data_IF_822764540033
#
_entry.id   IF_822764540033
#
_cell.length_a   1.000
_cell.length_b   1.000
_cell.length_c   1.000
_cell.angle_alpha   90.00
_cell.angle_beta   90.00
_cell.angle_gamma   90.00
#
_symmetry.space_group_name_H-M   'P 1'
#
loop_
_entity.id
_entity.type
_entity.pdbx_description
1 polymer ?
#
# COMPACT_ATOMS: atom_id res chain seq x y z
N UNK A 1 5.06 -0.92 -18.87
CA UNK A 1 6.07 -0.44 -18.42
C UNK A 1 5.84 -1.33 -16.83
N UNK A 2 6.66 -1.39 -16.32
CA UNK A 2 6.50 -1.91 -14.71
C UNK A 2 6.41 -0.92 -13.42
N UNK A 3 5.26 -0.79 -12.40
CA UNK A 3 5.53 0.43 -11.54
C UNK A 3 5.64 -0.23 -10.22
N UNK A 4 6.37 0.28 -9.22
CA UNK A 4 6.24 0.45 -7.84
C UNK A 4 4.52 0.30 -7.73
N UNK A 5 4.35 -0.90 -6.91
CA UNK A 5 3.29 -1.11 -6.36
C UNK A 5 2.34 0.24 -5.72
N UNK A 6 1.22 0.34 -5.57
CA UNK A 6 0.80 1.50 -5.23
C UNK A 6 0.59 2.80 -5.88
N UNK A 7 1.43 2.75 -7.27
CA UNK A 7 1.54 3.90 -7.60
C UNK A 7 0.33 4.26 -8.31
N UNK A 8 0.05 5.85 -8.06
CA UNK A 8 -1.17 6.66 -8.74
C UNK A 8 -1.17 6.37 -10.49
N UNK A 9 -2.06 5.86 -11.23
CA UNK A 9 -1.92 6.43 -12.52
C UNK A 9 -2.45 7.73 -12.45
N UNK A 10 -3.16 8.76 -11.75
CA UNK A 10 -2.88 10.07 -12.01
C UNK A 10 -1.68 10.89 -11.99
N UNK A 11 -0.66 10.24 -11.18
CA UNK A 11 0.27 10.97 -11.00
C UNK A 11 1.67 10.49 -12.47
N UNK A 12 0.99 8.89 -12.99
CA UNK A 12 1.63 8.70 -14.06
C UNK A 12 1.40 9.54 -14.85
N UNK A 13 -0.08 9.71 -15.22
CA UNK A 13 -0.61 10.47 -16.39
C UNK A 13 0.07 12.57 -16.25
N UNK A 14 -0.42 12.69 -15.17
CA UNK A 14 0.62 13.96 -14.79
C UNK A 14 2.07 14.33 -15.44
N UNK A 15 2.84 12.49 -14.67
CA UNK A 15 4.37 13.29 -15.25
C UNK A 15 4.81 12.74 -16.75
N UNK A 16 3.74 11.68 -17.22
CA UNK A 16 3.79 12.49 -18.84
C UNK A 16 3.42 13.20 -19.85
N UNK A 17 2.67 13.93 -18.69
CA UNK A 17 1.70 15.45 -19.91
C UNK A 17 0.93 14.34 -20.45
N UNK A 18 0.18 13.56 -19.80
CA UNK A 18 -1.08 12.88 -20.75
C UNK A 18 -2.71 13.01 -20.13
N UNK A 19 -3.70 13.46 -21.27
CA UNK A 19 -4.46 13.28 -20.43
C UNK A 19 -5.00 11.74 -19.31
N UNK A 20 -5.40 11.67 -18.02
CA UNK A 20 -5.71 10.66 -17.59
C UNK A 20 -6.44 9.84 -17.87
N UNK A 21 -7.68 10.34 -18.21
CA UNK A 21 -8.96 9.53 -18.24
C UNK A 21 -8.36 8.59 -19.69
N UNK A 22 -7.50 9.03 -20.75
CA UNK A 22 -7.42 8.30 -21.87
C UNK A 22 -6.02 7.35 -20.99
N UNK A 23 -5.30 7.55 -20.59
CA UNK A 23 -4.52 6.54 -19.56
C UNK A 23 -5.22 5.91 -18.95
N UNK A 24 -6.25 5.95 -18.08
CA UNK A 24 -7.26 5.15 -17.65
C UNK A 24 -7.95 4.35 -18.33
N UNK A 25 -8.22 4.45 -19.09
CA UNK A 25 -9.05 3.83 -20.55
C UNK A 25 -8.17 2.88 -21.27
N UNK A 26 -6.66 3.36 -21.14
CA UNK A 26 -5.82 2.28 -21.62
C UNK A 26 -5.55 0.81 -20.82
N UNK A 27 -5.90 1.18 -19.64
CA UNK A 27 -5.39 0.69 -17.87
C UNK A 27 -6.87 0.20 -17.21
N UNK A 28 -7.42 -0.48 -18.12
CA UNK A 28 -9.12 -1.00 -17.36
C UNK A 28 -9.17 -1.83 -17.09
N UNK A 29 -8.00 -2.68 -17.16
CA UNK A 29 -7.54 -4.05 -15.80
C UNK A 29 -7.60 -3.96 -14.75
N UNK A 30 -7.24 -2.48 -14.79
CA UNK A 30 -7.30 -2.03 -13.10
C UNK A 30 -8.21 -2.08 -12.27
N UNK A 31 -8.86 -2.34 -11.35
CA UNK A 31 -9.97 -2.38 -10.56
C UNK A 31 -9.63 -1.00 -9.86
N UNK A 32 -8.91 -0.21 -9.58
CA UNK A 32 -8.48 0.90 -8.60
C UNK A 32 -7.47 1.77 -9.56
N UNK A 33 -7.80 3.26 -9.28
CA UNK A 33 -7.02 4.03 -10.28
C UNK A 33 -5.24 3.75 -9.82
N UNK A 34 -5.01 3.05 -9.02
CA UNK A 34 -3.03 2.65 -8.83
C UNK A 34 -3.18 1.16 -9.16
N UNK A 35 -1.62 1.07 -9.09
CA UNK A 35 -1.43 -0.81 -9.54
C UNK A 35 -1.40 -1.61 -7.77
N UNK A 36 -1.94 -2.58 -8.38
CA UNK A 36 -1.66 -3.27 -7.04
C UNK A 36 -0.80 -3.45 -5.77
N UNK A 37 -0.92 -3.99 -5.09
CA UNK A 37 0.74 -4.52 -3.98
C UNK A 37 1.54 -5.42 -4.20
N UNK A 38 1.55 -5.88 -5.25
CA UNK A 38 2.73 -6.67 -6.12
C UNK A 38 3.19 -6.08 -7.41
N UNK A 39 4.36 -6.76 -8.12
CA UNK A 39 4.88 -6.29 -9.42
C UNK A 39 3.89 -6.24 -10.46
N UNK A 40 3.34 -5.13 -11.06
CA UNK A 40 2.46 -5.34 -12.35
C UNK A 40 3.02 -4.18 -13.42
N UNK A 41 2.12 -4.28 -14.26
CA UNK A 41 2.42 -3.70 -15.61
C UNK A 41 1.30 -2.56 -15.89
N UNK A 42 1.80 -1.16 -15.73
CA UNK A 42 0.72 -0.32 -16.42
C UNK A 42 1.21 -0.34 -18.10
N UNK A 43 -0.22 -0.12 -19.03
CA UNK A 43 0.02 0.65 -20.22
C UNK A 43 0.32 2.00 -20.50
N UNK A 44 1.54 2.27 -21.17
CA UNK A 44 1.44 4.10 -21.39
C UNK A 44 1.73 3.87 -23.11
N UNK A 45 1.93 5.04 -23.36
CA UNK A 45 2.05 5.07 -25.06
C UNK A 45 3.83 4.95 -25.19
N UNK A 46 3.58 4.19 -26.11
CA UNK A 46 5.00 3.61 -26.68
C UNK A 46 6.24 4.56 -26.74
N UNK A 47 5.99 5.45 -27.38
CA UNK A 47 7.13 7.27 -27.44
C UNK A 47 7.18 7.47 -26.48
N UNK A 48 6.87 7.33 -24.71
CA UNK A 48 6.77 7.75 -23.63
C UNK A 48 7.66 6.98 -22.94
N UNK A 49 8.17 5.47 -23.25
CA UNK A 49 8.64 4.43 -22.29
C UNK A 49 9.93 4.64 -22.18
N UNK A 50 10.74 5.36 -23.25
CA UNK A 50 12.25 5.39 -22.81
C UNK A 50 12.19 6.42 -21.67
N UNK A 51 11.19 7.70 -22.06
CA UNK A 51 11.19 9.00 -20.77
C UNK A 51 11.12 8.38 -19.65
N UNK A 52 9.46 7.97 -19.50
CA UNK A 52 9.45 7.21 -18.44
C UNK A 52 10.11 6.06 -17.60
N UNK A 53 11.04 5.62 -18.36
CA UNK A 53 11.97 4.45 -17.37
C UNK A 53 13.08 5.27 -16.67
N UNK A 54 13.86 6.01 -17.69
CA UNK A 54 15.29 7.26 -16.87
C UNK A 54 14.51 7.87 -16.12
N UNK A 55 13.49 8.75 -16.11
CA UNK A 55 13.24 9.78 -15.10
C UNK A 55 11.87 9.67 -14.43
N UNK A 56 11.42 8.55 -14.32
CA UNK A 56 10.01 8.41 -13.30
C UNK A 56 10.39 7.82 -12.32
N UNK A 57 10.27 8.36 -11.22
CA UNK A 57 10.32 7.77 -10.08
C UNK A 57 8.88 8.01 -9.29
N UNK A 58 8.80 6.76 -8.75
CA UNK A 58 7.48 6.47 -7.83
C UNK A 58 7.89 7.62 -6.65
N UNK A 59 7.66 9.19 -6.68
CA UNK A 59 7.06 9.86 -5.54
C UNK A 59 6.25 9.94 -5.30
N UNK A 60 5.71 9.93 -3.81
CA UNK A 60 4.66 9.97 -3.24
C UNK A 60 4.02 8.94 -2.61
N UNK A 61 3.13 8.41 -2.06
CA UNK A 61 2.23 7.79 -0.95
C UNK A 61 2.04 6.54 -1.76
N UNK A 62 2.30 5.47 -1.29
CA UNK A 62 2.18 4.08 -1.40
C UNK A 62 0.32 3.57 -1.06
N UNK A 63 -0.48 3.67 -1.74
CA UNK A 63 -1.97 3.38 -1.83
C UNK A 63 -2.24 2.28 -1.40
N UNK A 64 -2.35 1.68 -0.43
CA UNK A 64 -3.15 0.37 -0.06
C UNK A 64 -4.55 0.20 0.42
N UNK A 65 -4.85 -0.68 -0.11
CA UNK A 65 -6.52 -1.26 0.03
C UNK A 65 -6.34 -1.58 1.49
N UNK A 66 -7.58 -1.07 2.20
CA UNK A 66 -7.25 -1.82 3.40
C UNK A 66 -9.41 -2.42 3.45
N UNK A 67 -9.15 -3.73 3.77
CA UNK A 67 -10.86 -3.96 4.64
C UNK A 67 -11.07 -3.63 5.56
N UNK A 68 -12.32 -2.97 5.99
CA UNK A 68 -12.49 -2.67 6.80
C UNK A 68 -13.08 -4.18 7.78
N UNK A 69 -12.27 -4.24 8.84
CA UNK A 69 -13.10 -5.87 9.59
C UNK A 69 -14.04 -5.05 11.22
N UNK A 70 -14.87 -6.24 11.36
CA UNK A 70 -15.43 -5.89 12.59
C UNK A 70 -14.87 -5.44 14.11
N UNK A 71 -15.42 -4.08 14.26
CA UNK A 71 -14.56 -3.67 15.70
C UNK A 71 -13.92 -2.31 14.99
N UNK A 72 -13.63 -2.08 13.57
CA UNK A 72 -12.55 -1.37 13.11
C UNK A 72 -13.25 0.43 13.59
N UNK A 73 -12.48 1.23 13.87
CA UNK A 73 -12.74 2.38 13.73
C UNK A 73 -11.54 3.42 13.00
N UNK A 74 -11.97 4.62 12.12
CA UNK A 74 -11.04 5.39 11.59
C UNK A 74 -9.68 5.47 12.24
N UNK A 75 -9.99 5.76 13.51
CA UNK A 75 -8.72 5.97 14.76
C UNK A 75 -8.17 4.83 14.58
N UNK A 76 -8.73 3.90 14.60
CA UNK A 76 -7.92 2.64 15.16
C UNK A 76 -6.72 2.44 13.93
N UNK A 77 -7.79 2.60 12.98
CA UNK A 77 -7.15 2.28 11.55
C UNK A 77 -5.87 3.21 11.15
N UNK A 78 -6.01 4.32 11.49
CA UNK A 78 -5.23 6.03 11.68
C UNK A 78 -4.13 5.26 12.58
N UNK A 79 -4.37 5.40 13.48
CA UNK A 79 -3.13 5.17 14.45
C UNK A 79 -2.15 3.26 14.22
N UNK A 80 -3.28 2.48 13.68
CA UNK A 80 -2.51 1.35 12.93
C UNK A 80 -1.20 1.03 12.08
N UNK A 81 -1.55 2.40 10.83
CA UNK A 81 -1.08 2.99 9.23
C UNK A 81 0.07 4.35 10.09
N UNK A 82 -0.14 4.80 11.15
CA UNK A 82 0.75 5.77 11.59
C UNK A 82 0.43 7.36 10.79
N UNK A 83 -1.03 7.34 9.98
CA UNK A 83 -1.78 8.37 9.19
C UNK A 83 -3.19 9.24 9.79
N UNK A 84 -2.97 9.93 9.17
CA UNK A 84 -4.03 10.67 10.11
C UNK A 84 -5.44 10.88 9.97
N UNK A 85 -6.34 10.67 10.43
CA UNK A 85 -7.98 10.20 10.26
C UNK A 85 -8.16 11.28 8.84
N UNK A 86 -8.08 11.84 9.30
CA UNK A 86 -8.75 13.26 8.25
C UNK A 86 -7.79 12.75 6.59
N UNK A 87 -6.75 12.52 6.36
CA UNK A 87 -6.42 11.83 4.99
C UNK A 87 -6.86 10.56 4.69
N UNK A 88 -7.23 9.72 5.79
CA UNK A 88 -8.28 8.75 5.40
C UNK A 88 -9.82 9.13 5.27
N UNK A 89 -10.13 10.13 5.40
CA UNK A 89 -11.71 10.46 5.23
C UNK A 89 -11.35 11.50 3.84
N UNK A 90 -10.27 12.36 3.57
CA UNK A 90 -10.16 12.87 2.39
C UNK A 90 -10.15 11.91 0.91
N UNK A 91 -9.00 10.82 0.94
CA UNK A 91 -9.19 10.44 0.18
C UNK A 91 -9.59 8.98 -0.67
N UNK A 92 -11.04 8.58 0.63
CA UNK A 92 -11.90 7.56 0.50
C UNK A 92 -13.39 8.54 0.53
N UNK A 93 -13.31 10.21 0.47
CA UNK A 93 -14.65 10.71 0.58
C UNK A 93 -15.47 10.04 1.33
N UNK A 94 -15.16 9.50 2.56
CA UNK A 94 -15.89 8.60 3.64
C UNK A 94 -16.99 10.01 4.15
N UNK A 95 -18.01 9.21 4.26
CA UNK A 95 -19.31 9.77 5.23
C UNK A 95 -18.96 9.61 6.88
N UNK A 96 -20.21 9.68 7.40
CA UNK A 96 -20.22 9.22 9.31
C UNK A 96 -19.75 7.76 9.72
N UNK A 97 -19.84 7.10 8.93
CA UNK A 97 -20.46 5.78 9.27
C UNK A 97 -19.27 4.71 8.35
N UNK A 98 -18.29 3.49 9.15
CA UNK A 98 -17.87 2.47 8.55
C UNK A 98 -18.51 1.23 8.39
N UNK A 99 -18.68 0.62 7.60
CA UNK A 99 -19.31 -0.32 7.05
C UNK A 99 -18.52 -1.69 7.14
N UNK A 100 -18.38 -2.49 7.73
CA UNK A 100 -17.65 -3.88 7.87
C UNK A 100 -17.63 -4.17 6.16
N UNK A 101 -16.48 -4.96 5.92
CA UNK A 101 -15.99 -5.57 4.32
C UNK A 101 -15.76 -4.10 3.83
N UNK A 102 -16.16 -2.87 3.96
CA UNK A 102 -15.77 -1.86 3.21
C UNK A 102 -14.41 -1.31 3.06
N UNK A 103 -14.08 -1.34 1.66
CA UNK A 103 -12.64 -1.19 1.21
C UNK A 103 -11.87 0.68 1.02
N UNK A 104 -11.27 0.83 1.74
CA UNK A 104 -10.52 2.04 2.20
C UNK A 104 -9.14 2.35 1.61
N UNK A 105 -9.15 3.45 0.79
CA UNK A 105 -7.45 3.50 0.39
C UNK A 105 -7.02 4.69 1.24
N UNK A 106 -6.05 3.64 1.88
CA UNK A 106 -4.91 4.08 2.84
C UNK A 106 -3.91 4.77 2.08
N UNK A 107 -3.66 5.98 2.21
CA UNK A 107 -2.21 6.37 1.55
C UNK A 107 -1.06 6.50 2.24
N UNK A 108 -0.24 5.80 2.25
CA UNK A 108 0.71 5.14 3.30
C UNK A 108 2.44 6.10 2.82
N UNK A 109 3.34 5.95 3.76
CA UNK A 109 4.92 6.58 3.18
C UNK A 109 5.48 4.87 3.01
N UNK A 110 4.81 4.03 3.44
CA UNK A 110 6.00 2.91 3.18
C UNK A 110 5.03 1.47 2.90
N UNK A 111 5.66 0.91 2.35
CA UNK A 111 5.09 -0.39 1.48
C UNK A 111 5.21 -1.49 2.51
N UNK A 112 4.40 -2.48 2.17
CA UNK A 112 4.48 -3.97 2.56
C UNK A 112 5.22 -4.91 2.26
N UNK A 113 5.94 -5.89 2.58
CA UNK A 113 6.38 -7.01 1.93
C UNK A 113 5.97 -8.13 3.27
N UNK A 114 5.69 -9.23 2.61
CA UNK A 114 5.09 -10.53 2.77
C UNK A 114 6.05 -11.32 3.23
N UNK A 115 6.44 -11.44 4.81
CA UNK A 115 7.43 -12.25 5.40
C UNK A 115 6.25 -13.43 5.69
N UNK A 116 7.53 -15.05 5.22
CA UNK A 116 6.70 -16.34 5.51
C UNK A 116 7.84 -16.71 6.90
N UNK A 117 7.33 -16.85 8.24
CA UNK A 117 7.95 -17.29 9.14
C UNK A 117 8.84 -18.22 9.33
N UNK A 118 9.96 -18.16 9.56
CA UNK A 118 10.74 -19.44 9.61
C UNK A 118 11.52 -20.21 10.64
N UNK A 119 11.76 -21.22 10.89
CA UNK A 119 12.13 -21.99 12.31
C UNK A 119 13.17 -21.11 13.19
N UNK A 120 12.87 -20.87 14.00
CA UNK A 120 14.03 -19.82 15.43
C UNK A 120 13.75 -18.38 14.76
N UNK A 121 12.90 -17.89 14.02
CA UNK A 121 12.34 -16.53 14.05
C UNK A 121 11.31 -16.38 14.93
N UNK A 122 11.62 -14.70 15.69
CA UNK A 122 11.04 -14.02 16.84
C UNK A 122 10.51 -12.54 15.74
N UNK A 123 9.75 -12.07 16.68
CA UNK A 123 9.02 -10.50 16.03
C UNK A 123 10.38 -9.77 16.37
N UNK A 124 10.96 -10.05 17.63
CA UNK A 124 12.07 -9.22 17.34
C UNK A 124 13.73 -9.07 16.20
N UNK A 125 13.63 -10.62 16.19
CA UNK A 125 14.63 -11.09 14.95
C UNK A 125 14.41 -10.48 13.64
N UNK A 126 13.06 -10.75 13.27
CA UNK A 126 12.60 -10.00 12.40
C UNK A 126 12.15 -8.76 12.01
N UNK A 127 12.23 -7.90 12.95
CA UNK A 127 12.31 -6.62 13.24
C UNK A 127 13.79 -5.88 13.07
N UNK A 128 14.70 -6.78 13.57
CA UNK A 128 15.88 -6.02 13.43
C UNK A 128 16.65 -6.54 12.21
N UNK A 129 16.35 -7.09 11.55
CA UNK A 129 16.72 -8.23 9.72
C UNK A 129 15.79 -6.81 8.71
N UNK A 130 14.84 -6.32 9.46
CA UNK A 130 14.17 -5.29 8.30
C UNK A 130 14.39 -3.82 9.33
N UNK A 131 14.98 -3.38 9.64
CA UNK A 131 15.45 -2.81 10.17
C UNK A 131 14.13 -1.37 10.81
N UNK A 132 12.99 -2.33 11.44
CA UNK A 132 12.10 -1.79 11.92
C UNK A 132 11.69 -2.57 13.38
N UNK A 133 10.84 -1.42 13.95
CA UNK A 133 10.44 -1.79 15.33
C UNK A 133 9.28 -2.71 15.59
N UNK A 134 9.69 -3.94 16.22
CA UNK A 134 8.97 -5.29 16.30
C UNK A 134 7.41 -4.65 17.02
N UNK A 135 7.24 -3.56 17.56
CA UNK A 135 5.87 -3.00 18.03
C UNK A 135 5.23 -2.61 16.68
N UNK A 136 5.60 -2.02 15.74
CA UNK A 136 5.20 -1.90 14.59
C UNK A 136 4.58 -2.85 13.69
N UNK A 137 5.49 -3.96 13.39
CA UNK A 137 5.13 -5.22 12.79
C UNK A 137 3.93 -5.97 13.50
N UNK A 138 4.15 -5.56 14.44
CA UNK A 138 2.88 -6.23 15.79
C UNK A 138 1.54 -5.60 15.47
N UNK A 139 1.54 -4.23 15.47
CA UNK A 139 0.80 -3.55 15.02
C UNK A 139 0.06 -3.38 13.77
N UNK A 140 1.11 -3.55 12.73
CA UNK A 140 0.57 -3.68 11.19
C UNK A 140 -0.19 -5.48 10.89
N UNK A 141 -0.12 -6.11 11.40
CA UNK A 141 -0.49 -7.79 11.84
C UNK A 141 -1.60 -7.97 12.46
N UNK A 142 -1.98 -7.02 13.29
CA UNK A 142 -2.87 -7.38 14.73
C UNK A 142 -2.49 -8.24 15.13
N UNK A 143 -1.56 -8.61 15.15
CA UNK A 143 -0.94 -9.59 16.44
C UNK A 143 -1.22 -9.28 18.00
N UNK A 144 -1.73 -10.21 18.97
CA UNK A 144 -2.22 -10.02 20.13
C UNK A 144 -1.41 -10.23 21.02
N UNK A 145 -0.44 -10.65 20.81
CA UNK A 145 1.24 -11.19 21.55
C UNK A 145 2.11 -11.20 20.56
N UNK A 146 3.34 -11.31 21.47
CA UNK A 146 4.31 -11.02 20.59
C UNK A 146 4.74 -12.47 19.83
N UNK A 147 3.69 -13.97 20.05
CA UNK A 147 4.25 -14.85 19.57
C UNK A 147 3.31 -15.51 17.93
N UNK A 148 4.62 -15.33 17.56
CA UNK A 148 4.37 -15.81 15.86
C UNK A 148 4.75 -17.16 15.38
N UNK A 149 3.64 -17.60 14.12
CA UNK A 149 4.15 -19.32 14.12
C UNK A 149 5.26 -19.74 13.01
N UNK A 150 5.62 -20.74 12.95
CA UNK A 150 6.37 -20.85 11.74
C UNK A 150 5.10 -21.43 10.37
N UNK A 151 5.82 -20.64 9.36
CA UNK A 151 4.51 -21.02 8.25
C UNK A 151 3.94 -19.36 8.11
N UNK A 152 3.53 -18.67 9.13
CA UNK A 152 2.77 -17.69 9.23
C UNK A 152 3.34 -16.63 8.25
N UNK A 153 2.42 -16.09 7.72
CA UNK A 153 2.51 -14.94 6.76
C UNK A 153 2.32 -13.65 7.18
N UNK A 154 3.19 -12.73 7.48
CA UNK A 154 3.12 -11.31 8.28
C UNK A 154 3.61 -10.38 7.66
N UNK A 155 3.44 -9.20 7.26
CA UNK A 155 3.61 -7.90 6.74
C UNK A 155 4.38 -7.43 7.67
N UNK A 156 5.86 -6.77 6.67
CA UNK A 156 7.10 -6.43 7.30
C UNK A 156 6.92 -4.71 6.61
N UNK A 157 6.88 -3.54 7.52
CA UNK A 157 6.77 -2.51 6.83
C UNK A 157 8.34 -1.97 6.43
N UNK A 158 8.24 -1.66 5.20
CA UNK A 158 9.44 -0.76 4.21
C UNK A 158 9.52 0.56 4.14
N UNK A 159 10.01 1.52 4.30
CA UNK A 159 10.34 3.10 3.97
C UNK A 159 10.49 2.54 2.46
N UNK A 160 10.08 3.70 1.66
CA UNK A 160 9.82 3.88 0.26
C UNK A 160 10.99 4.98 -0.45
#
# INVERSE_FOLDING_TARGET
VNVSPGTSLYYVARFLNINYKNLRKKNMQLKYSFTPPYKYYIYIPYKKLAFFKTHFKSKGRFLYVYKVKKGDTLLKIAKMYGIKVKMIKDYNKLGKYLRVNQKLIIPLNERFVKYKVKPGDTLNKIALKFGVSYKKIKRINRLKSNIIRVGEVIKIPQKL
#
